data_IF_476959712176
#
_entry.id   IF_476959712176
#
_cell.length_a   1.000
_cell.length_b   1.000
_cell.length_c   1.000
_cell.angle_alpha   90.00
_cell.angle_beta   90.00
_cell.angle_gamma   90.00
#
_symmetry.space_group_name_H-M   'P 1'
#
loop_
_entity.id
_entity.type
_entity.pdbx_description
1 polymer ?
#
# COMPACT_ATOMS: atom_id res chain seq x y z
N UNK A 1 -13.05 -18.66 4.22
CA UNK A 1 -13.42 -18.74 3.21
C UNK A 1 -12.79 -18.91 1.76
N UNK A 2 -12.02 -17.83 1.41
CA UNK A 2 -11.05 -17.62 -0.25
C UNK A 2 -9.90 -18.98 0.18
N UNK A 3 -9.88 -19.06 0.99
CA UNK A 3 -8.23 -20.14 0.95
C UNK A 3 -8.94 -21.42 0.89
N UNK A 4 -10.31 -21.92 0.75
CA UNK A 4 -10.87 -23.26 1.07
C UNK A 4 -11.13 -23.38 -0.36
N UNK A 5 -12.25 -22.40 -0.70
CA UNK A 5 -12.55 -22.25 -2.49
C UNK A 5 -11.11 -22.49 -3.85
N UNK A 6 -10.50 -21.43 -2.98
CA UNK A 6 -9.39 -21.41 -3.97
C UNK A 6 -8.44 -22.83 -4.68
N UNK A 7 -8.12 -23.68 -2.70
CA UNK A 7 -7.83 -24.77 -2.72
C UNK A 7 -8.91 -25.98 -3.55
N UNK A 8 -9.75 -25.96 -3.62
CA UNK A 8 -11.03 -26.90 -4.48
C UNK A 8 -10.66 -26.73 -5.56
N UNK A 9 -10.69 -25.43 -6.45
CA UNK A 9 -11.17 -25.07 -7.51
C UNK A 9 -9.75 -25.21 -8.03
N UNK A 10 -8.74 -25.39 -7.59
CA UNK A 10 -6.89 -25.27 -8.05
C UNK A 10 -7.16 -24.09 -8.51
N UNK A 11 -6.98 -23.01 -8.26
CA UNK A 11 -7.44 -21.47 -8.53
C UNK A 11 -5.34 -21.17 -8.36
N UNK A 12 -5.00 -20.93 -9.33
CA UNK A 12 -3.49 -20.21 -9.49
C UNK A 12 -3.59 -19.45 -8.72
N UNK A 13 -2.17 -19.26 -8.07
CA UNK A 13 -1.58 -18.64 -6.87
C UNK A 13 -1.53 -16.97 -6.76
N UNK A 14 -1.55 -16.49 -8.19
CA UNK A 14 -1.17 -15.45 -7.87
C UNK A 14 -3.12 -14.75 -7.93
N UNK A 15 -4.23 -15.58 -8.42
CA UNK A 15 -5.49 -15.07 -8.55
C UNK A 15 -5.87 -15.60 -6.70
N UNK A 16 -5.18 -16.55 -6.11
CA UNK A 16 -5.23 -16.88 -4.66
C UNK A 16 -5.28 -15.66 -3.63
N UNK A 17 -3.84 -15.34 -4.00
CA UNK A 17 -2.96 -14.13 -3.30
C UNK A 17 -3.76 -12.70 -3.70
N UNK A 18 -4.08 -12.66 -4.80
CA UNK A 18 -5.35 -11.32 -4.97
C UNK A 18 -6.66 -11.41 -3.93
N UNK A 19 -7.46 -12.45 -4.19
CA UNK A 19 -8.56 -13.22 -3.34
C UNK A 19 -8.13 -12.51 -1.83
N UNK A 20 -7.41 -13.24 -1.34
CA UNK A 20 -6.70 -13.20 0.19
C UNK A 20 -6.89 -11.67 0.49
N UNK A 21 -5.92 -10.94 -0.66
CA UNK A 21 -5.54 -9.46 -0.44
C UNK A 21 -6.73 -8.61 -0.25
N UNK A 22 -7.69 -8.94 -1.70
CA UNK A 22 -8.87 -8.24 -1.56
C UNK A 22 -10.00 -8.35 -0.40
N UNK A 23 -9.93 -9.81 0.25
CA UNK A 23 -11.00 -10.42 1.60
C UNK A 23 -10.34 -9.23 2.55
N UNK A 24 -9.12 -9.21 2.81
CA UNK A 24 -8.59 -8.34 3.66
C UNK A 24 -8.70 -6.95 3.80
N UNK A 25 -8.32 -6.17 2.78
CA UNK A 25 -8.35 -5.16 2.84
C UNK A 25 -9.81 -4.26 2.11
N UNK A 26 -10.42 -4.82 1.62
CA UNK A 26 -11.38 -4.43 0.96
C UNK A 26 -12.38 -3.15 1.68
N UNK A 27 -12.67 -3.56 3.11
CA UNK A 27 -13.27 -2.77 3.90
C UNK A 27 -12.55 -1.27 4.24
N UNK A 28 -11.10 -2.11 4.36
CA UNK A 28 -10.21 -0.60 5.03
C UNK A 28 -9.61 0.16 3.51
N UNK A 29 -9.96 -0.17 2.04
CA UNK A 29 -9.85 0.33 1.25
C UNK A 29 -10.90 1.76 0.78
N UNK A 30 -12.26 1.06 1.46
CA UNK A 30 -13.66 2.15 1.30
C UNK A 30 -13.57 2.74 1.72
N UNK A 31 -12.90 3.20 3.17
CA UNK A 31 -12.25 4.21 4.15
C UNK A 31 -11.19 4.98 4.07
N UNK A 32 -10.38 4.27 2.96
CA UNK A 32 -8.86 4.66 3.14
C UNK A 32 -8.50 6.34 3.10
N UNK A 33 -9.32 7.01 2.68
CA UNK A 33 -9.07 8.67 2.91
C UNK A 33 -9.43 8.97 4.29
N UNK A 34 -9.79 8.54 5.20
CA UNK A 34 -9.58 8.70 6.73
C UNK A 34 -8.43 8.00 7.51
N UNK A 35 -7.71 7.02 6.71
CA UNK A 35 -6.61 6.46 7.08
C UNK A 35 -5.20 7.42 7.64
N UNK A 36 -5.06 6.99 8.71
CA UNK A 36 -3.48 7.84 9.06
C UNK A 36 -2.72 7.54 8.15
N UNK A 37 -1.18 8.20 8.27
CA UNK A 37 -0.53 7.85 7.10
C UNK A 37 0.28 6.69 7.55
N UNK A 38 0.53 6.57 8.77
CA UNK A 38 0.97 4.93 8.95
C UNK A 38 0.03 3.32 8.34
N UNK A 39 -0.96 3.81 8.53
CA UNK A 39 -1.68 3.12 7.95
C UNK A 39 -1.85 3.22 6.23
N UNK A 40 -1.75 4.40 6.02
CA UNK A 40 -1.66 3.86 4.43
C UNK A 40 -0.60 3.54 4.06
N UNK A 41 0.70 3.63 4.63
CA UNK A 41 2.08 2.91 4.52
C UNK A 41 1.92 1.69 4.30
N UNK A 42 1.22 0.75 5.95
CA UNK A 42 1.13 0.23 5.73
C UNK A 42 0.51 -0.96 4.44
N UNK A 43 -0.77 -0.37 4.42
CA UNK A 43 -1.34 -1.08 3.33
C UNK A 43 -0.40 -0.85 2.22
N UNK A 44 0.20 -0.08 1.34
CA UNK A 44 0.85 0.28 0.20
C UNK A 44 1.94 -1.18 0.50
N UNK A 45 1.98 -1.20 1.64
CA UNK A 45 3.32 -2.72 2.23
C UNK A 45 2.74 -4.06 1.92
N UNK A 46 1.79 -4.20 2.50
CA UNK A 46 0.68 -5.33 2.26
C UNK A 46 0.56 -5.63 1.00
N UNK A 47 0.25 -4.42 0.42
CA UNK A 47 -0.40 -5.00 -0.96
C UNK A 47 1.55 -5.50 -2.18
N UNK A 48 2.34 -4.85 -1.55
CA UNK A 48 3.89 -5.21 -1.83
C UNK A 48 3.77 -4.37 -3.12
N UNK A 49 3.32 -3.39 -3.14
CA UNK A 49 2.59 -1.95 -4.30
C UNK A 49 4.29 -1.60 -4.13
N UNK A 50 5.17 -1.51 -3.90
CA UNK A 50 6.56 -0.92 -4.16
C UNK A 50 7.26 -1.68 -5.35
N UNK A 51 6.88 -2.89 -4.91
CA UNK A 51 8.15 -4.02 -6.11
C UNK A 51 7.02 -4.62 -6.98
N UNK A 52 5.73 -4.82 -6.73
CA UNK A 52 4.83 -5.17 -7.91
C UNK A 52 3.25 -4.17 -7.90
N UNK A 53 3.45 -3.21 -8.62
CA UNK A 53 2.49 -2.05 -8.56
C UNK A 53 1.17 -2.69 -9.10
N UNK A 54 1.31 -4.05 -10.08
CA UNK A 54 -0.23 -4.33 -10.38
C UNK A 54 -0.97 -5.04 -9.06
N UNK A 55 -0.18 -5.51 -8.05
CA UNK A 55 -1.14 -6.18 -7.12
C UNK A 55 -2.05 -5.28 -6.51
N UNK A 56 -1.69 -3.82 -6.43
CA UNK A 56 -2.44 -2.79 -6.12
C UNK A 56 -3.59 -2.56 -6.71
N UNK A 57 -3.04 -2.52 -7.97
CA UNK A 57 -4.38 -2.19 -8.98
C UNK A 57 -5.33 -3.79 -9.52
N UNK A 58 -4.90 -4.83 -8.57
CA UNK A 58 -5.65 -5.80 -8.75
C UNK A 58 -7.05 -5.92 -7.31
N UNK A 59 -6.32 -5.24 -6.08
CA UNK A 59 -6.73 -4.80 -5.14
C UNK A 59 -7.83 -3.47 -5.28
N UNK A 60 -7.40 -2.81 -6.04
CA UNK A 60 -8.34 -1.52 -6.10
C UNK A 60 -9.27 -1.63 -7.09
N UNK A 61 -8.97 -2.53 -8.32
CA UNK A 61 -10.32 -2.84 -9.06
C UNK A 61 -11.44 -4.02 -9.07
N UNK A 62 -10.82 -5.45 -8.07
CA UNK A 62 -12.11 -5.73 -6.72
C UNK A 62 -12.88 -4.96 -6.09
N UNK A 63 -12.12 -4.41 -5.27
CA UNK A 63 -13.00 -2.83 -4.21
C UNK A 63 -13.70 -1.97 -4.97
N UNK A 64 -13.73 -1.40 -6.53
CA UNK A 64 -14.33 -1.11 -7.43
C UNK A 64 -15.39 -1.70 -7.38
N UNK A 65 -14.93 -3.17 -8.26
CA UNK A 65 -16.29 -3.65 -8.57
C UNK A 65 -17.66 -4.05 -7.81
N UNK A 66 -17.01 -4.34 -6.35
CA UNK A 66 -17.88 -3.97 -5.07
C UNK A 66 -18.61 -2.62 -4.81
N UNK A 67 -18.18 -1.73 -5.02
CA UNK A 67 -18.56 -0.38 -4.21
C UNK A 67 -19.37 -0.12 -5.72
N UNK A 68 -19.06 -0.36 -6.52
CA UNK A 68 -20.10 -0.03 -7.83
C UNK A 68 -21.32 -0.82 -8.49
N UNK A 69 -21.25 -1.71 -7.74
CA UNK A 69 -21.88 -2.83 -7.80
C UNK A 69 -23.71 -2.38 -7.70
N UNK A 70 -23.83 -1.75 -6.71
CA UNK A 70 -25.68 -0.96 -6.64
C UNK A 70 -25.38 -0.24 -7.61
N UNK A 71 -27.43 0.01 -7.68
CA UNK A 71 -27.54 0.46 -9.18
C UNK A 71 -27.67 2.34 -8.78
N UNK A 72 -27.23 2.60 -7.75
CA UNK A 72 -26.92 4.39 -6.83
C UNK A 72 -25.44 4.42 -6.76
N UNK A 73 -24.51 3.47 -7.14
CA UNK A 73 -22.84 3.43 -6.76
C UNK A 73 -22.65 4.82 -7.83
N UNK A 74 -21.49 5.66 -7.14
CA UNK A 74 -20.67 6.63 -7.75
C UNK A 74 -20.06 6.24 -9.26
N UNK A 75 -19.92 7.08 -10.24
CA UNK A 75 -19.22 6.72 -11.38
C UNK A 75 -17.69 7.11 -10.96
N UNK A 76 -17.29 7.29 -9.54
CA UNK A 76 -16.23 7.39 -9.87
C UNK A 76 -15.61 6.66 -8.38
N UNK A 77 -14.87 5.66 -8.22
CA UNK A 77 -14.06 5.02 -6.96
C UNK A 77 -12.95 5.88 -6.43
N UNK A 78 -13.48 7.15 -5.61
CA UNK A 78 -12.68 8.25 -4.79
C UNK A 78 -11.42 7.54 -4.09
N UNK A 79 -11.66 6.15 -3.74
CA UNK A 79 -10.60 5.35 -2.74
C UNK A 79 -9.68 4.95 -3.60
N UNK A 80 -10.13 4.44 -4.99
CA UNK A 80 -8.53 3.80 -5.49
C UNK A 80 -7.70 5.19 -5.90
N UNK A 81 -8.35 6.11 -6.54
CA UNK A 81 -7.70 7.28 -6.93
C UNK A 81 -6.69 7.78 -5.99
N UNK A 82 -6.88 8.32 -4.25
CA UNK A 82 -6.40 8.80 -3.23
C UNK A 82 -5.01 7.39 -3.10
N UNK A 83 -5.53 6.22 -3.39
CA UNK A 83 -4.47 5.47 -2.61
C UNK A 83 -3.09 5.32 -4.10
N UNK A 84 -3.33 5.59 -5.03
CA UNK A 84 -3.09 5.55 -6.46
C UNK A 84 -1.98 6.87 -5.68
N UNK A 85 -2.79 7.85 -5.87
CA UNK A 85 -1.84 9.25 -5.55
C UNK A 85 -0.85 9.25 -3.88
N UNK A 86 -1.22 8.18 -2.68
CA UNK A 86 -0.38 7.71 -2.19
C UNK A 86 0.53 7.05 -2.65
N UNK A 87 0.66 6.40 -3.17
CA UNK A 87 1.45 5.23 -4.07
C UNK A 87 2.51 6.32 -4.28
N UNK A 88 2.07 7.19 -5.41
CA UNK A 88 3.03 7.53 -6.30
C UNK A 88 4.26 8.60 -5.18
N UNK A 89 3.43 9.03 -3.88
CA UNK A 89 3.89 9.96 -3.13
C UNK A 89 5.29 9.32 -2.26
N UNK A 90 5.28 7.70 -2.10
CA UNK A 90 5.88 6.83 -1.58
C UNK A 90 7.07 6.24 -2.48
N UNK A 91 6.54 6.56 -3.32
CA UNK A 91 7.48 5.98 -4.48
C UNK A 91 8.68 7.00 -4.99
N UNK A 92 8.50 8.15 -4.59
CA UNK A 92 9.31 9.64 -4.72
C UNK A 92 9.99 9.48 -3.64
N UNK A 93 10.11 9.07 -2.64
CA UNK A 93 11.12 8.85 -1.96
C UNK A 93 12.29 8.15 -2.09
N UNK A 94 13.48 9.16 -2.36
CA UNK A 94 14.20 8.56 -2.65
C UNK A 94 15.22 7.67 -1.24
N UNK A 95 14.68 6.05 -1.58
CA UNK A 95 15.18 5.09 -0.47
C UNK A 95 16.57 5.03 -0.56
N UNK A 96 17.32 4.96 -1.98
CA UNK A 96 18.97 4.83 -1.73
C UNK A 96 19.54 5.98 -1.14
N UNK A 97 19.29 7.15 -0.97
CA UNK A 97 19.88 8.81 -0.74
C UNK A 97 19.84 8.68 1.06
N UNK A 98 18.38 7.74 1.16
CA UNK A 98 17.43 7.84 2.72
C UNK A 98 19.00 6.88 3.36
N UNK A 99 19.36 5.58 2.55
CA UNK A 99 19.82 4.77 3.49
C UNK A 99 20.85 4.90 3.45
N UNK A 100 21.65 6.01 2.43
CA UNK A 100 23.36 6.59 2.80
C UNK A 100 22.86 7.55 3.79
N UNK A 101 22.26 8.52 4.08
CA UNK A 101 22.51 9.37 5.04
C UNK A 101 22.12 8.40 6.37
N UNK A 102 21.34 7.58 6.17
CA UNK A 102 21.11 7.04 7.50
C UNK A 102 22.40 6.12 8.47
N UNK A 103 23.34 5.38 7.24
CA UNK A 103 24.34 5.18 7.76
C UNK A 103 25.76 5.55 7.97
N UNK A 104 25.93 7.16 7.19
CA UNK A 104 27.15 7.91 7.14
C UNK A 104 28.34 7.03 7.14
N UNK A 105 29.05 7.25 7.91
CA UNK A 105 30.67 6.78 8.04
C UNK A 105 30.27 6.06 8.94
N UNK A 106 29.66 5.42 9.71
CA UNK A 106 28.92 4.54 10.82
C UNK A 106 29.70 3.08 10.23
N UNK A 107 30.58 2.22 11.06
CA UNK A 107 30.54 0.80 11.01
C UNK A 107 29.52 0.62 11.66
N UNK A 108 28.79 -0.11 11.37
CA UNK A 108 27.64 -0.72 11.60
C UNK A 108 27.30 -2.21 11.51
N UNK A 109 27.32 -3.19 12.81
CA UNK A 109 27.14 -4.68 12.11
C UNK A 109 26.17 -4.67 11.44
N UNK A 110 26.21 -5.90 10.21
CA UNK A 110 25.32 -6.13 8.72
C UNK A 110 23.72 -5.73 9.49
N UNK A 111 23.26 -6.89 10.71
CA UNK A 111 21.82 -6.53 11.00
C UNK A 111 21.38 -5.22 11.58
N UNK A 112 22.36 -4.94 12.54
CA UNK A 112 22.02 -3.28 12.77
C UNK A 112 21.99 -1.96 11.71
N UNK A 113 22.78 -2.45 10.76
CA UNK A 113 22.69 -1.44 9.70
C UNK A 113 21.35 -1.68 8.67
N UNK A 114 20.79 -2.86 8.27
CA UNK A 114 19.82 -3.14 8.11
C UNK A 114 18.48 -2.82 8.65
N UNK A 115 18.19 -2.73 9.73
CA UNK A 115 17.27 -2.10 10.92
C UNK A 115 17.11 -0.55 11.09
N UNK A 116 18.57 -0.17 10.92
CA UNK A 116 18.70 1.54 10.73
C UNK A 116 17.89 1.72 10.15
N UNK A 117 18.61 1.41 8.31
CA UNK A 117 18.15 1.85 6.71
C UNK A 117 16.29 1.42 6.94
N UNK A 118 15.99 0.34 7.38
CA UNK A 118 14.42 0.08 7.36
C UNK A 118 13.49 1.51 8.05
N UNK A 119 14.00 1.71 9.27
CA UNK A 119 13.58 2.87 10.11
C UNK A 119 13.34 3.94 9.14
N UNK A 120 14.73 4.70 8.86
CA UNK A 120 15.19 5.48 7.80
C UNK A 120 14.06 5.79 6.64
N UNK A 121 13.81 4.83 6.10
CA UNK A 121 13.09 4.74 5.05
C UNK A 121 11.65 4.54 4.95
N UNK A 122 10.95 4.33 6.23
CA UNK A 122 9.61 4.05 7.18
C UNK A 122 9.61 6.02 7.41
N UNK A 123 10.87 6.43 8.08
CA UNK A 123 10.72 7.68 8.55
C UNK A 123 10.01 8.12 7.45
N UNK A 124 11.36 8.52 6.59
CA UNK A 124 11.03 9.00 5.08
C UNK A 124 9.46 9.15 4.52
N UNK A 125 9.16 7.88 4.38
CA UNK A 125 7.81 8.11 3.60
C UNK A 125 6.94 8.05 4.39
N UNK A 126 6.78 7.98 5.62
CA UNK A 126 5.73 8.75 6.61
C UNK A 126 6.03 10.51 6.67
N UNK A 127 6.89 10.90 6.75
CA UNK A 127 7.23 12.41 6.78
C UNK A 127 6.35 12.85 4.88
N UNK A 128 6.40 12.02 4.10
CA UNK A 128 5.99 12.50 2.75
C UNK A 128 4.58 12.50 2.70
N UNK A 129 3.90 11.38 3.50
CA UNK A 129 2.60 11.34 3.07
C UNK A 129 1.79 11.97 4.25
N UNK A 130 2.78 12.28 5.57
CA UNK A 130 2.13 13.61 6.33
C UNK A 130 2.03 14.92 5.29
N UNK A 131 3.18 15.28 4.88
CA UNK A 131 3.03 16.51 3.81
C UNK A 131 2.16 16.26 2.83
N UNK A 132 2.00 15.49 2.16
CA UNK A 132 0.70 15.26 1.07
C UNK A 132 -0.40 15.12 1.56
N UNK A 133 -0.98 14.19 3.10
CA UNK A 133 -2.24 14.82 3.47
C UNK A 133 -2.38 15.99 3.96
N UNK A 134 -1.39 16.67 4.27
CA UNK A 134 -1.45 17.91 4.71
C UNK A 134 -2.35 18.76 3.70
N UNK A 135 -1.55 18.83 2.21
CA UNK A 135 -1.69 19.40 0.67
C UNK A 135 -2.71 19.39 0.06
N UNK A 136 -3.81 17.70 0.58
CA UNK A 136 -4.69 17.30 0.07
C UNK A 136 -5.79 17.41 1.00
N UNK A 137 -5.92 18.29 1.96
CA UNK A 137 -7.06 18.66 2.41
C UNK A 137 -7.88 19.69 1.25
N UNK A 138 -9.12 19.47 1.46
CA UNK A 138 -9.93 20.66 0.61
C UNK A 138 -9.94 21.81 1.54
#
# INVERSE_FOLDING_TARGET
>A
LAERMSARLKVPVECRDAARLAARWHRIVAGVQALRPAALLDLVNAADALRRPGRLGILLHACECVAMSPPDAPDDFAPARHLRAALVVVKGVDAGAVARAATGKAKLPAAERADTIAKAIRAARLAALRAWKRTARP
#
